data_IF_750014590763
#
_entry.id   IF_750014590763
#
_cell.length_a   1.000
_cell.length_b   1.000
_cell.length_c   1.000
_cell.angle_alpha   90.00
_cell.angle_beta   90.00
_cell.angle_gamma   90.00
#
_symmetry.space_group_name_H-M   'P 1'
#
loop_
_entity.id
_entity.type
_entity.pdbx_description
1 polymer ?
#
# COMPACT_ATOMS: atom_id res chain seq x y z
N UNK A 1 -11.94 21.27 0.06
CA UNK A 1 -12.33 19.67 -0.19
C UNK A 1 -11.49 18.80 -0.63
N UNK A 2 -11.69 17.44 0.72
CA UNK A 2 -11.04 16.54 0.45
C UNK A 2 -11.17 15.98 -0.80
N UNK A 3 -10.83 15.87 -1.94
CA UNK A 3 -11.13 14.58 -3.16
C UNK A 3 -10.45 13.50 -2.24
N UNK A 4 -11.61 12.95 -1.83
CA UNK A 4 -11.46 11.21 -1.84
C UNK A 4 -11.34 10.52 -2.50
N UNK A 5 -9.82 10.06 -2.99
CA UNK A 5 -9.54 8.77 -3.49
C UNK A 5 -10.37 7.58 -3.40
N UNK A 6 -11.66 7.63 -4.14
CA UNK A 6 -12.28 6.45 -4.50
C UNK A 6 -11.57 5.72 -4.93
N UNK A 7 -11.55 4.31 -4.50
CA UNK A 7 -10.52 2.67 -5.20
C UNK A 7 -11.98 2.19 -5.78
N UNK A 8 -12.00 1.32 -6.65
CA UNK A 8 -12.34 0.06 -6.90
C UNK A 8 -12.82 -0.66 -5.77
N UNK A 9 -13.59 -1.67 -5.80
CA UNK A 9 -13.83 -2.25 -4.49
C UNK A 9 -13.33 -3.69 -3.95
N UNK A 10 -12.34 -4.02 -5.72
CA UNK A 10 -11.36 -4.81 -5.53
C UNK A 10 -10.32 -4.74 -5.21
N UNK A 11 -9.83 -3.20 -5.23
CA UNK A 11 -8.82 -3.01 -4.54
C UNK A 11 -8.67 -2.52 -2.97
N UNK A 12 -10.00 -2.43 -2.40
CA UNK A 12 -10.10 -1.78 -1.72
C UNK A 12 -9.95 -2.96 -0.32
N UNK A 13 -10.89 -4.23 -1.27
CA UNK A 13 -10.74 -5.43 -0.53
C UNK A 13 -9.81 -6.18 0.19
N UNK A 14 -8.33 -5.69 -0.82
CA UNK A 14 -7.10 -6.13 -0.71
C UNK A 14 -6.26 -4.96 0.48
N UNK A 15 -7.15 -4.07 1.25
CA UNK A 15 -6.55 -3.32 2.14
C UNK A 15 -6.54 -3.89 3.75
N UNK A 16 -5.82 -4.78 3.74
CA UNK A 16 -6.08 -5.49 5.03
C UNK A 16 -4.28 -5.06 5.94
N UNK A 17 -4.72 -5.09 7.45
CA UNK A 17 -3.77 -4.78 8.23
C UNK A 17 -2.28 -4.46 8.04
N UNK A 18 -1.38 -3.45 8.48
CA UNK A 18 -0.33 -3.83 7.35
C UNK A 18 0.56 -3.67 5.86
N UNK A 19 -0.64 -3.16 5.51
CA UNK A 19 -0.96 -3.08 4.17
C UNK A 19 -0.80 -1.75 3.56
N UNK A 20 -0.28 -0.99 2.83
CA UNK A 20 -0.57 -0.42 1.53
C UNK A 20 -0.76 -0.12 0.50
N UNK A 21 -1.37 0.45 -0.35
CA UNK A 21 -1.88 0.40 -2.24
C UNK A 21 -1.36 1.77 -2.41
N UNK A 22 -0.59 1.49 -3.19
CA UNK A 22 -0.13 2.70 -3.81
C UNK A 22 -0.69 2.49 -5.35
N UNK A 23 -1.82 3.59 -6.00
CA UNK A 23 -1.88 4.28 -7.34
C UNK A 23 -0.33 4.27 -7.94
N UNK A 24 0.22 3.56 -9.06
CA UNK A 24 0.70 4.18 -9.96
C UNK A 24 0.19 4.26 -11.48
N UNK A 25 -0.05 5.12 -12.12
CA UNK A 25 -0.76 5.33 -13.64
C UNK A 25 -2.24 4.55 -13.41
N UNK A 26 -2.49 3.57 -13.96
CA UNK A 26 -3.34 2.92 -13.59
C UNK A 26 -3.92 1.76 -13.08
N UNK A 27 -2.16 1.59 -12.60
CA UNK A 27 -1.85 -0.06 -11.97
C UNK A 27 -2.23 0.18 -10.20
N UNK A 28 -2.20 -0.64 -9.67
CA UNK A 28 -3.08 -0.59 -8.12
C UNK A 28 -1.73 -1.88 -7.65
N UNK A 29 -0.68 -1.21 -6.91
CA UNK A 29 0.97 -2.07 -6.20
C UNK A 29 -0.14 -2.25 -4.48
N UNK A 30 0.49 -3.74 -3.82
CA UNK A 30 0.31 -3.83 -2.53
C UNK A 30 1.47 -4.04 -2.05
N UNK A 31 1.73 -3.14 -0.70
CA UNK A 31 2.94 -3.68 -0.11
C UNK A 31 2.83 -3.76 1.12
N UNK A 32 3.68 -4.56 1.74
CA UNK A 32 3.62 -4.66 3.27
C UNK A 32 4.27 -3.49 3.72
N UNK A 33 3.63 -2.44 4.92
CA UNK A 33 4.36 -1.99 5.31
C UNK A 33 4.62 -2.24 6.95
N UNK A 34 6.43 -1.83 7.29
CA UNK A 34 6.47 -2.08 8.56
C UNK A 34 7.37 -0.74 8.89
N UNK A 35 7.71 -0.98 9.53
CA UNK A 35 8.41 0.25 10.32
C UNK A 35 10.57 -0.22 11.18
N UNK A 36 10.98 -0.16 10.64
CA UNK A 36 12.30 -0.10 10.65
C UNK A 36 13.06 0.79 11.79
N UNK A 37 13.71 0.30 13.21
CA UNK A 37 14.39 1.35 14.02
C UNK A 37 15.83 1.49 13.03
N UNK A 38 16.43 3.11 12.53
CA UNK A 38 17.66 3.86 11.82
C UNK A 38 18.21 4.54 12.46
N UNK A 39 19.63 4.01 13.45
CA UNK A 39 20.17 4.47 13.92
C UNK A 39 20.48 5.54 13.82
N UNK A 40 20.33 6.79 14.50
CA UNK A 40 20.12 8.43 14.43
C UNK A 40 19.03 8.91 13.98
N UNK A 41 18.11 8.44 13.90
CA UNK A 41 16.69 8.68 13.40
C UNK A 41 15.72 9.24 14.29
N UNK A 42 14.87 9.74 15.00
CA UNK A 42 14.22 10.06 16.28
C UNK A 42 13.57 8.90 16.26
N UNK A 43 12.37 8.97 15.12
CA UNK A 43 11.21 7.60 14.91
C UNK A 43 12.00 6.30 13.98
N UNK A 44 11.64 4.98 14.16
CA UNK A 44 11.32 4.52 13.23
C UNK A 44 10.97 4.89 11.89
N UNK A 45 11.74 4.35 10.65
CA UNK A 45 11.64 4.96 9.09
C UNK A 45 10.47 3.69 8.66
N UNK A 46 9.45 3.99 7.86
CA UNK A 46 8.78 3.15 7.18
C UNK A 46 8.97 2.78 5.84
N UNK A 47 9.32 1.06 6.48
CA UNK A 47 9.56 0.27 4.50
C UNK A 47 8.46 -0.34 3.99
N UNK A 48 8.45 -0.31 2.71
CA UNK A 48 7.59 -0.76 2.24
C UNK A 48 7.96 -1.90 1.41
N UNK A 49 7.39 -3.24 1.72
CA UNK A 49 7.87 -4.82 0.85
C UNK A 49 6.87 -5.01 -0.07
N UNK A 50 7.15 -5.21 -1.31
CA UNK A 50 6.25 -4.97 -2.44
C UNK A 50 5.73 -6.79 -2.21
N UNK A 51 4.30 -6.36 -2.29
CA UNK A 51 3.40 -7.81 -2.26
C UNK A 51 3.19 -8.28 -3.61
N UNK A 52 2.65 -7.36 -4.60
CA UNK A 52 1.94 -7.42 -5.67
C UNK A 52 0.94 -6.57 -6.76
N UNK A 53 0.59 -6.92 -7.69
CA UNK A 53 -0.22 -6.04 -8.41
C UNK A 53 -1.43 -5.81 -8.26
N UNK A 54 -2.54 -6.04 -7.75
CA UNK A 54 -4.21 -6.06 -7.63
C UNK A 54 -4.71 -5.60 -9.23
N UNK A 55 -5.00 -7.24 -9.58
CA UNK A 55 -5.91 -7.06 -10.60
C UNK A 55 -7.33 -7.20 -10.00
N UNK A 56 -8.34 -7.13 -11.20
CA UNK A 56 -9.94 -7.63 -10.66
C UNK A 56 -9.58 -9.52 -10.61
N UNK A 57 -8.97 -9.61 -10.97
CA UNK A 57 -8.60 -11.21 -10.86
C UNK A 57 -8.13 -11.96 -9.76
N UNK A 58 -7.21 -10.67 -9.06
CA UNK A 58 -6.49 -11.09 -7.68
C UNK A 58 -5.20 -10.48 -7.62
N UNK A 59 -4.39 -10.97 -7.13
CA UNK A 59 -2.76 -10.04 -6.93
C UNK A 59 -2.08 -11.34 -7.92
N UNK A 60 -0.99 -10.58 -8.43
CA UNK A 60 -0.35 -10.74 -8.97
C UNK A 60 1.00 -10.29 -8.51
#
# INVERSE_FOLDING_TARGET
MKTEKVYPEWVQAQRVKGTTIKKKGDSYYLYKRTSKRVPGKKYPQPVDTYIGLITPDGLV
#
